data_IF_709817125678
#
_entry.id   IF_709817125678
#
_cell.length_a   1.000
_cell.length_b   1.000
_cell.length_c   1.000
_cell.angle_alpha   90.00
_cell.angle_beta   90.00
_cell.angle_gamma   90.00
#
_symmetry.space_group_name_H-M   'P 1'
#
loop_
_entity.id
_entity.type
_entity.pdbx_description
1 polymer ?
#
# COMPACT_ATOMS: atom_id res chain seq x y z
N UNK A 1 -17.89 -31.18 -11.23
CA UNK A 1 -16.78 -30.95 -11.93
C UNK A 1 -15.84 -31.40 -11.72
N UNK A 2 -14.68 -31.79 -11.63
CA UNK A 2 -13.50 -32.49 -11.68
C UNK A 2 -12.77 -31.19 -11.11
N UNK A 3 -11.97 -31.43 -10.07
CA UNK A 3 -11.15 -30.03 -9.44
C UNK A 3 -10.10 -29.98 -10.61
N UNK A 4 -9.84 -28.67 -10.42
CA UNK A 4 -8.70 -27.88 -11.71
C UNK A 4 -7.50 -27.17 -10.33
N UNK A 5 -6.45 -27.89 -10.59
CA UNK A 5 -5.02 -27.07 -9.72
C UNK A 5 -4.47 -25.89 -10.44
N UNK A 6 -4.99 -25.01 -10.04
CA UNK A 6 -4.16 -23.80 -11.18
C UNK A 6 -2.85 -23.23 -10.47
N UNK A 7 -2.09 -23.89 -10.89
CA UNK A 7 0.04 -23.57 -10.29
C UNK A 7 0.04 -22.24 -10.65
N UNK A 8 0.85 -21.92 -9.85
CA UNK A 8 1.43 -20.39 -9.81
C UNK A 8 1.16 -19.02 -10.02
N UNK A 9 -0.37 -19.24 -9.23
CA UNK A 9 -1.39 -18.21 -8.57
C UNK A 9 -0.72 -16.77 -7.73
N UNK A 10 -0.88 -15.56 -8.18
CA UNK A 10 -0.36 -14.78 -7.41
C UNK A 10 -1.38 -14.49 -6.31
N UNK A 11 -0.93 -14.23 -5.75
CA UNK A 11 -1.91 -13.79 -3.81
C UNK A 11 -1.75 -12.58 -4.72
N UNK A 12 -3.58 -12.12 -4.14
CA UNK A 12 -3.52 -10.55 -4.54
C UNK A 12 -3.90 -9.46 -3.36
N UNK A 13 -3.58 -9.92 -1.80
CA UNK A 13 -3.90 -9.61 -0.83
C UNK A 13 -2.89 -8.89 0.24
N UNK A 14 -2.05 -9.07 -0.21
CA UNK A 14 -0.73 -7.97 0.70
C UNK A 14 0.12 -8.25 -0.75
N UNK A 15 1.43 -6.70 -0.27
CA UNK A 15 2.18 -6.20 -1.35
C UNK A 15 3.32 -7.15 -1.35
N UNK A 16 3.65 -8.68 -0.74
CA UNK A 16 4.41 -9.54 -1.05
C UNK A 16 4.16 -10.42 -2.47
N UNK A 17 2.96 -10.31 -2.87
CA UNK A 17 2.72 -10.73 -4.42
C UNK A 17 3.30 -12.31 -4.32
N UNK A 18 2.94 -13.18 -3.54
CA UNK A 18 3.35 -14.58 -3.58
C UNK A 18 2.89 -15.00 -4.92
N UNK A 19 3.65 -15.28 -5.54
CA UNK A 19 3.67 -15.93 -7.09
C UNK A 19 3.65 -17.42 -7.21
N UNK A 20 3.91 -18.30 -5.89
CA UNK A 20 4.12 -19.81 -5.83
C UNK A 20 2.46 -20.55 -5.01
N UNK A 21 1.76 -19.97 -5.46
CA UNK A 21 0.83 -20.94 -4.67
C UNK A 21 -0.30 -21.94 -5.43
N UNK A 22 -0.52 -22.93 -5.30
CA UNK A 22 -1.48 -23.56 -5.84
C UNK A 22 -2.94 -23.86 -5.24
N UNK A 23 -3.62 -23.18 -6.72
CA UNK A 23 -5.18 -22.89 -6.05
C UNK A 23 -6.11 -23.81 -6.79
N UNK A 24 -7.05 -24.63 -5.78
CA UNK A 24 -7.77 -26.08 -6.28
C UNK A 24 -8.92 -25.15 -6.25
N UNK A 25 -9.57 -25.41 -7.89
CA UNK A 25 -11.07 -24.75 -8.10
C UNK A 25 -12.41 -26.03 -8.14
N UNK A 26 -13.38 -25.64 -7.72
CA UNK A 26 -14.24 -26.43 -8.10
C UNK A 26 -15.51 -25.46 -8.61
N UNK A 27 -15.81 -25.66 -10.07
CA UNK A 27 -17.06 -25.13 -10.82
C UNK A 27 -15.98 -23.75 -10.76
N UNK A 28 -17.35 -22.74 -9.87
CA UNK A 28 -16.89 -21.43 -9.78
C UNK A 28 -15.99 -20.86 -8.34
N UNK A 29 -15.83 -21.91 -7.83
CA UNK A 29 -15.00 -21.68 -5.93
C UNK A 29 -13.63 -22.17 -5.94
N UNK A 30 -13.40 -21.45 -5.05
CA UNK A 30 -11.91 -22.07 -4.68
C UNK A 30 -12.09 -22.86 -3.47
N UNK A 31 -11.55 -24.12 -3.22
CA UNK A 31 -11.90 -25.33 -2.81
C UNK A 31 -10.88 -25.55 -1.58
N UNK A 32 -9.19 -24.75 -2.48
CA UNK A 32 -8.03 -25.15 -1.57
C UNK A 32 -7.26 -24.16 -2.21
N UNK A 33 -6.31 -24.00 -0.83
CA UNK A 33 -4.90 -22.86 -1.35
C UNK A 33 -3.33 -23.50 -0.83
N UNK A 34 -2.47 -24.08 -1.64
CA UNK A 34 -1.52 -24.69 -0.83
C UNK A 34 -0.82 -23.26 -0.86
N UNK A 35 0.57 -23.38 -0.15
CA UNK A 35 1.85 -22.59 -0.35
C UNK A 35 1.30 -20.93 0.21
N UNK A 36 -0.02 -21.10 0.66
CA UNK A 36 -0.73 -19.52 1.20
C UNK A 36 -0.57 -19.54 2.99
N UNK A 37 -0.37 -18.26 3.01
CA UNK A 37 -0.75 -18.07 4.62
C UNK A 37 -2.01 -18.04 5.31
N UNK A 38 -2.02 -17.87 6.74
CA UNK A 38 -3.85 -18.26 6.80
C UNK A 38 -4.84 -16.89 6.26
N UNK A 39 -4.45 -15.67 6.33
CA UNK A 39 -4.89 -14.64 5.74
C UNK A 39 -5.25 -14.59 4.36
N UNK A 40 -4.72 -15.42 3.24
CA UNK A 40 -4.65 -15.65 2.01
C UNK A 40 -6.07 -16.82 2.09
N UNK A 41 -5.35 -17.80 2.47
CA UNK A 41 -6.45 -18.79 2.76
C UNK A 41 -7.72 -18.41 2.46
N UNK A 42 -7.64 -17.82 3.75
CA UNK A 42 -9.14 -17.45 4.31
C UNK A 42 -9.88 -16.58 2.87
N UNK A 43 -9.38 -15.84 2.58
CA UNK A 43 -9.69 -14.71 1.95
C UNK A 43 -10.24 -15.21 -0.01
N UNK A 44 -8.99 -16.08 -0.30
CA UNK A 44 -9.40 -16.71 -1.24
C UNK A 44 -11.10 -17.73 -0.86
N UNK A 45 -11.17 -18.29 -0.11
CA UNK A 45 -12.47 -18.56 0.13
C UNK A 45 -13.90 -17.92 0.45
N UNK A 46 -13.75 -16.43 0.56
CA UNK A 46 -14.53 -15.18 0.93
C UNK A 46 -15.44 -15.23 0.17
N UNK A 47 -16.83 -15.39 0.32
CA UNK A 47 -17.61 -15.18 -0.86
C UNK A 47 -19.17 -14.40 -0.70
N UNK A 48 -18.70 -13.38 0.68
CA UNK A 48 -19.49 -11.75 0.92
C UNK A 48 -19.71 -11.29 -0.22
N UNK A 49 -19.57 -10.85 -1.25
CA UNK A 49 -19.90 -9.94 -2.28
C UNK A 49 -21.22 -9.64 -2.43
N UNK A 50 -21.45 -8.33 -2.71
CA UNK A 50 -22.81 -7.68 -3.21
C UNK A 50 -23.23 -7.79 -4.45
N UNK A 51 -24.54 -8.56 -4.62
CA UNK A 51 -24.98 -9.73 -6.22
C UNK A 51 -24.97 -8.61 -7.28
N UNK A 52 -24.65 -7.32 -6.85
CA UNK A 52 -25.42 -5.73 -8.07
C UNK A 52 -25.03 -4.53 -7.19
N UNK A 53 -25.24 -3.42 -8.21
CA UNK A 53 -25.20 -2.00 -7.41
C UNK A 53 -26.29 -1.83 -6.79
N UNK A 54 -26.00 -1.18 -5.56
CA UNK A 54 -27.42 -0.79 -4.57
C UNK A 54 -26.98 0.70 -4.03
N UNK A 55 -28.17 1.51 -4.18
CA UNK A 55 -27.78 3.11 -4.00
C UNK A 55 -29.22 3.41 -2.73
N UNK A 56 -28.49 4.03 -1.89
CA UNK A 56 -29.37 4.59 -0.51
C UNK A 56 -30.57 5.70 -1.52
N UNK A 57 -31.75 4.84 -1.19
CA UNK A 57 -32.76 6.13 -0.95
C UNK A 57 -33.64 6.46 0.44
N UNK A 58 -34.73 7.37 0.49
CA UNK A 58 -35.59 7.37 1.07
C UNK A 58 -36.19 6.03 1.93
N UNK A 59 -36.60 4.97 1.40
CA UNK A 59 -36.68 3.68 1.45
C UNK A 59 -35.41 2.65 2.34
N UNK A 60 -34.68 3.01 1.96
CA UNK A 60 -33.34 2.67 2.18
C UNK A 60 -32.39 2.24 1.53
N UNK A 61 -31.58 1.06 1.47
CA UNK A 61 -31.02 0.18 0.06
C UNK A 61 -31.88 -0.32 -0.76
N UNK A 62 -31.66 0.11 -2.06
CA UNK A 62 -32.25 -0.37 -3.31
C UNK A 62 -31.21 -1.07 -4.58
N UNK A 63 -31.47 -1.94 -5.06
CA UNK A 63 -30.76 -2.65 -6.13
C UNK A 63 -31.10 -1.49 -7.24
N UNK A 64 -29.86 -1.80 -8.35
CA UNK A 64 -30.18 -0.83 -9.85
C UNK A 64 -29.30 -1.38 -10.25
N UNK A 65 -29.70 -0.96 -11.87
CA UNK A 65 -28.79 -1.37 -13.12
C UNK A 65 -27.43 -1.39 -12.46
N UNK A 66 -26.35 -1.77 -13.82
CA UNK A 66 -24.86 -0.56 -13.27
C UNK A 66 -25.09 0.82 -14.23
N UNK A 67 -25.58 0.11 -15.29
CA UNK A 67 -25.75 1.63 -16.33
C UNK A 67 -26.38 2.86 -15.49
N UNK A 68 -27.50 2.61 -14.64
CA UNK A 68 -28.12 3.70 -13.37
C UNK A 68 -26.93 4.38 -12.68
N UNK A 69 -25.80 3.44 -12.80
CA UNK A 69 -24.86 3.57 -11.36
C UNK A 69 -24.19 4.18 -11.87
N UNK A 70 -23.45 4.38 -13.32
CA UNK A 70 -22.32 4.76 -13.73
C UNK A 70 -22.83 5.92 -14.15
N UNK A 71 -24.64 6.46 -14.51
CA UNK A 71 -24.82 7.58 -14.73
C UNK A 71 -25.08 8.23 -13.41
N UNK A 72 -24.83 8.34 -12.50
CA UNK A 72 -25.24 8.72 -11.31
C UNK A 72 -24.31 9.23 -11.03
N UNK A 73 -22.98 7.99 -10.92
CA UNK A 73 -21.20 8.57 -10.73
C UNK A 73 -20.98 9.63 -11.35
N UNK A 74 -21.44 9.86 -12.74
CA UNK A 74 -21.13 10.28 -13.77
C UNK A 74 -21.56 12.18 -13.64
N UNK A 75 -22.79 12.14 -13.12
CA UNK A 75 -23.57 13.13 -12.71
C UNK A 75 -23.27 13.88 -11.66
N UNK A 76 -22.45 12.89 -10.82
CA UNK A 76 -22.14 13.40 -9.20
C UNK A 76 -20.63 14.46 -9.36
N UNK A 77 -20.03 13.52 -10.16
CA UNK A 77 -18.32 13.61 -10.15
C UNK A 77 -18.52 14.78 -11.45
N UNK A 78 -19.11 15.30 -12.36
CA UNK A 78 -19.55 16.72 -12.99
C UNK A 78 -19.86 17.80 -12.33
N UNK A 79 -21.42 17.27 -11.82
CA UNK A 79 -21.88 18.50 -10.74
C UNK A 79 -20.67 19.39 -9.41
N UNK A 80 -20.12 18.19 -9.31
CA UNK A 80 -18.74 18.86 -8.23
C UNK A 80 -18.00 19.86 -8.27
N UNK A 81 -17.57 20.92 -7.43
CA UNK A 81 -17.12 22.04 -8.05
C UNK A 81 -15.26 21.76 -7.30
N UNK A 82 -15.33 20.74 -6.19
CA UNK A 82 -13.89 20.01 -5.74
C UNK A 82 -13.96 18.48 -5.69
N UNK A 83 -14.29 17.53 -6.56
CA UNK A 83 -14.31 16.00 -6.28
C UNK A 83 -13.17 15.53 -6.09
N UNK A 84 -12.80 14.36 -5.16
CA UNK A 84 -12.20 13.76 -4.24
C UNK A 84 -12.08 12.01 -4.97
N UNK A 85 -11.73 11.70 -6.08
CA UNK A 85 -10.96 10.43 -5.94
C UNK A 85 -10.06 10.03 -5.18
N UNK A 86 -10.78 8.80 -4.28
CA UNK A 86 -9.46 7.65 -3.31
C UNK A 86 -9.74 6.84 -3.32
N UNK A 87 -8.30 5.75 -2.79
CA UNK A 87 -8.30 4.44 -3.04
C UNK A 87 -7.22 3.36 -3.09
N UNK A 88 -7.40 3.04 -4.35
CA UNK A 88 -6.30 2.55 -5.33
C UNK A 88 -5.21 0.84 -4.52
N UNK A 89 -5.15 1.18 -3.43
CA UNK A 89 -4.55 0.19 -2.76
C UNK A 89 -4.59 -1.31 -3.25
N UNK A 90 -5.68 -2.11 -3.22
CA UNK A 90 -6.57 -3.27 -3.77
C UNK A 90 -6.89 -3.68 -5.57
N UNK A 91 -6.60 -2.27 -6.47
CA UNK A 91 -7.08 -2.79 -7.72
C UNK A 91 -5.66 -2.93 -8.65
N UNK A 92 -5.88 -2.74 -10.34
CA UNK A 92 -5.00 -3.23 -10.87
C UNK A 92 -4.65 -1.64 -10.68
N UNK A 93 -3.44 -2.01 -12.02
CA UNK A 93 -2.59 -0.46 -12.14
C UNK A 93 -3.54 -0.11 -13.80
N UNK A 94 -4.01 -0.55 -14.71
CA UNK A 94 -4.86 -0.63 -15.16
C UNK A 94 -6.16 0.43 -14.88
N UNK A 95 -6.89 0.21 -13.92
CA UNK A 95 -8.04 0.72 -13.40
C UNK A 95 -7.06 1.99 -12.48
N UNK A 96 -5.87 1.94 -11.69
CA UNK A 96 -5.60 3.03 -11.19
C UNK A 96 -5.09 4.14 -12.03
N UNK A 97 -4.76 3.82 -13.61
CA UNK A 97 -4.15 4.61 -14.79
C UNK A 97 -5.84 5.24 -15.33
N UNK A 98 -7.07 4.62 -15.21
CA UNK A 98 -8.18 4.95 -15.43
C UNK A 98 -8.35 6.06 -14.59
N UNK A 99 -8.29 6.09 -13.16
CA UNK A 99 -8.88 7.16 -11.90
C UNK A 99 -8.06 8.61 -11.97
N UNK A 100 -6.50 8.40 -12.31
CA UNK A 100 -6.03 9.58 -12.74
C UNK A 100 -6.39 10.01 -13.61
N UNK A 101 -6.88 9.44 -15.00
CA UNK A 101 -7.78 10.33 -16.03
C UNK A 101 -8.74 11.04 -15.91
N UNK A 102 -9.50 10.37 -15.00
CA UNK A 102 -10.84 10.89 -14.31
C UNK A 102 -10.74 12.08 -13.66
N UNK A 103 -9.36 12.18 -12.45
CA UNK A 103 -9.36 13.14 -11.90
C UNK A 103 -8.93 14.41 -12.81
N UNK A 104 -7.47 13.74 -13.10
CA UNK A 104 -7.67 15.38 -14.45
C UNK A 104 -8.38 15.81 -15.63
N UNK A 105 -9.11 14.93 -16.01
CA UNK A 105 -10.45 14.89 -16.70
C UNK A 105 -11.63 16.30 -15.80
N UNK A 106 -11.69 16.38 -14.94
CA UNK A 106 -12.73 17.12 -14.04
C UNK A 106 -12.33 17.63 -13.42
N UNK A 107 -10.95 17.92 -13.14
CA UNK A 107 -10.07 18.87 -12.57
C UNK A 107 -10.39 18.17 -10.80
N UNK A 108 -10.44 17.96 -10.74
CA UNK A 108 -10.84 16.81 -9.34
C UNK A 108 -9.33 16.63 -8.50
N UNK A 109 -9.24 16.20 -7.32
CA UNK A 109 -8.33 15.51 -6.46
C UNK A 109 -8.12 14.14 -6.59
N UNK A 110 -7.22 13.74 -6.81
CA UNK A 110 -6.79 12.49 -6.42
C UNK A 110 -5.45 11.72 -6.01
N UNK A 111 -6.03 10.67 -4.52
CA UNK A 111 -5.16 10.61 -3.39
C UNK A 111 -5.26 9.09 -2.93
N UNK A 112 -4.02 8.46 -2.58
CA UNK A 112 -4.16 7.25 -2.46
C UNK A 112 -4.29 6.48 -0.93
N UNK A 113 -4.33 5.30 -0.55
CA UNK A 113 -3.60 4.77 1.12
C UNK A 113 -2.35 4.75 1.11
N UNK A 114 -1.78 4.89 0.30
CA UNK A 114 -0.09 6.21 0.57
C UNK A 114 0.09 7.08 1.35
N UNK A 115 -1.05 7.94 1.27
CA UNK A 115 -0.67 9.43 2.59
C UNK A 115 -1.10 9.06 3.65
N UNK A 116 -1.93 8.00 4.24
CA UNK A 116 -2.29 7.84 5.55
C UNK A 116 -0.78 6.61 5.94
N UNK A 117 -0.38 6.05 4.92
CA UNK A 117 0.35 4.80 5.34
C UNK A 117 1.89 4.82 5.12
N UNK A 118 2.72 5.45 4.09
CA UNK A 118 4.05 5.47 3.70
C UNK A 118 4.47 7.04 2.69
N UNK A 119 3.16 7.75 2.98
CA UNK A 119 3.29 9.13 2.88
C UNK A 119 4.79 9.51 3.46
N UNK A 120 5.23 9.69 4.42
CA UNK A 120 6.01 10.01 4.89
C UNK A 120 7.73 9.47 4.56
N UNK A 121 7.35 7.98 3.95
CA UNK A 121 8.32 7.71 3.01
C UNK A 121 9.06 8.15 2.05
N UNK A 122 7.47 8.35 0.97
CA UNK A 122 7.46 9.07 -0.06
C UNK A 122 8.47 10.33 -0.36
N UNK A 123 8.27 11.51 0.91
CA UNK A 123 8.66 13.17 1.24
C UNK A 123 9.97 12.19 1.25
N UNK A 124 10.83 11.48 2.55
CA UNK A 124 12.00 11.33 2.42
C UNK A 124 12.92 10.91 1.76
N UNK A 125 12.18 10.02 0.80
CA UNK A 125 13.08 9.26 -0.77
C UNK A 125 12.88 10.90 -1.73
N UNK A 126 11.88 11.28 -1.58
CA UNK A 126 12.08 12.97 -2.47
C UNK A 126 13.29 13.78 -2.25
N UNK A 127 13.33 13.80 -0.86
CA UNK A 127 14.99 14.50 -0.37
C UNK A 127 16.39 13.66 -0.43
N UNK A 128 16.38 12.53 -0.38
CA UNK A 128 17.41 12.11 -0.29
C UNK A 128 17.89 10.38 -1.21
N UNK A 129 16.70 10.02 -1.88
CA UNK A 129 16.91 9.31 -2.90
C UNK A 129 16.08 7.40 -2.00
N UNK A 130 16.45 6.71 -2.75
CA UNK A 130 15.50 4.89 -2.86
C UNK A 130 17.07 4.03 -2.97
N UNK A 131 17.76 3.82 -1.55
CA UNK A 131 18.89 2.62 -2.14
C UNK A 131 18.01 1.76 -1.72
N UNK A 132 17.13 0.87 -3.03
CA UNK A 132 16.60 -0.34 -3.29
C UNK A 132 17.06 -1.18 -3.54
N UNK A 133 16.20 -2.51 -3.50
CA UNK A 133 16.49 -3.99 -4.08
C UNK A 133 15.51 -4.51 -4.63
N UNK A 134 15.44 -5.48 -5.10
CA UNK A 134 14.25 -6.39 -5.32
C UNK A 134 14.26 -8.09 -4.13
N UNK A 135 13.48 -8.11 -4.47
CA UNK A 135 13.19 -9.11 -2.85
C UNK A 135 14.18 -10.38 -3.06
N UNK A 136 14.02 -10.84 -4.43
CA UNK A 136 14.93 -11.49 -5.21
C UNK A 136 16.68 -11.41 -4.38
N UNK A 137 16.92 -10.19 -4.86
CA UNK A 137 18.14 -9.81 -4.39
C UNK A 137 18.61 -10.33 -2.74
N UNK A 138 17.37 -9.72 -1.91
CA UNK A 138 17.64 -9.91 -0.66
C UNK A 138 17.56 -11.08 -0.22
N UNK A 139 16.87 -12.33 -0.81
CA UNK A 139 16.58 -13.50 -1.03
C UNK A 139 18.51 -14.09 -1.24
N UNK A 140 18.74 -14.16 -2.45
CA UNK A 140 19.83 -14.80 -2.44
C UNK A 140 21.52 -14.05 -1.94
N UNK A 141 21.55 -12.76 -1.33
CA UNK A 141 22.13 -12.58 -0.57
C UNK A 141 22.55 -12.28 0.67
N UNK A 142 21.35 -11.13 0.78
CA UNK A 142 21.41 -10.54 2.19
C UNK A 142 21.54 -11.27 3.56
N UNK A 143 23.00 -11.19 4.68
CA UNK A 143 23.22 -11.82 5.44
C UNK A 143 22.82 -11.62 7.19
N UNK A 144 22.74 -10.27 6.68
CA UNK A 144 21.89 -9.43 7.94
C UNK A 144 20.33 -8.80 7.45
N UNK A 145 19.35 -9.09 8.74
CA UNK A 145 18.31 -8.29 7.85
C UNK A 145 17.92 -7.59 9.12
N UNK A 146 16.97 -6.32 8.57
CA UNK A 146 16.89 -5.55 9.66
C UNK A 146 15.10 -4.90 9.71
N UNK A 147 14.42 -5.54 10.70
CA UNK A 147 12.93 -5.00 10.67
C UNK A 147 12.81 -3.65 11.56
N UNK A 148 12.31 -2.56 10.91
CA UNK A 148 12.34 -1.34 11.90
C UNK A 148 10.75 -0.88 11.62
N UNK A 149 10.07 -0.96 13.13
CA UNK A 149 8.65 -0.95 13.27
C UNK A 149 7.85 -1.59 12.33
N UNK A 150 8.02 -2.65 11.99
CA UNK A 150 7.27 -3.28 11.49
C UNK A 150 7.48 -4.93 11.98
N UNK A 151 5.85 -5.96 11.54
CA UNK A 151 5.96 -7.46 12.09
C UNK A 151 5.54 -8.01 10.74
N UNK A 152 6.04 -8.13 10.18
CA UNK A 152 5.93 -9.14 8.93
C UNK A 152 4.99 -10.74 9.21
N UNK A 153 5.73 -11.19 10.45
CA UNK A 153 4.70 -12.51 10.47
C UNK A 153 3.62 -12.14 10.65
N UNK A 154 2.82 -10.79 11.22
CA UNK A 154 1.07 -10.57 11.51
C UNK A 154 0.95 -10.15 9.69
N UNK A 155 1.86 -8.81 9.10
CA UNK A 155 1.43 -8.37 8.27
C UNK A 155 1.48 -8.87 6.76
N UNK A 156 2.74 -9.58 7.08
CA UNK A 156 3.17 -10.48 4.98
C UNK A 156 3.81 -11.37 5.90
N UNK A 157 2.84 -12.61 6.67
CA UNK A 157 2.86 -14.04 7.04
C UNK A 157 4.46 -14.65 6.12
N UNK A 158 4.48 -14.76 4.76
CA UNK A 158 5.29 -15.47 4.30
C UNK A 158 6.14 -14.38 4.14
N UNK A 159 7.03 -13.50 4.14
CA UNK A 159 7.66 -12.98 4.03
C UNK A 159 9.26 -13.32 4.54
N UNK A 160 8.97 -13.76 5.74
CA UNK A 160 10.54 -14.56 6.48
C UNK A 160 10.41 -15.68 5.61
N UNK A 161 9.86 -16.55 5.24
CA UNK A 161 10.12 -17.56 4.80
C UNK A 161 10.49 -17.74 3.60
N UNK A 162 9.48 -16.67 2.51
CA UNK A 162 9.98 -16.56 0.80
C UNK A 162 11.19 -15.82 0.40
N UNK A 163 11.41 -14.73 1.64
CA UNK A 163 12.39 -13.61 0.91
C UNK A 163 13.56 -13.29 1.93
N UNK A 164 13.09 -13.59 3.08
CA UNK A 164 14.51 -13.45 3.86
C UNK A 164 14.99 -14.47 5.14
N UNK A 165 14.68 -14.32 6.38
CA UNK A 165 15.39 -15.08 7.21
C UNK A 165 14.91 -16.60 7.24
N UNK A 166 14.19 -17.27 6.90
CA UNK A 166 13.94 -18.76 6.66
C UNK A 166 14.09 -19.05 5.04
N UNK A 167 14.51 -18.12 4.24
CA UNK A 167 14.58 -18.84 2.71
C UNK A 167 15.91 -19.14 2.48
N UNK A 168 16.02 -20.39 1.69
CA UNK A 168 17.31 -20.75 0.92
C UNK A 168 17.45 -19.54 -0.48
N UNK A 169 18.72 -19.25 -0.38
CA UNK A 169 19.28 -18.32 -1.53
C UNK A 169 20.41 -18.94 -2.09
N UNK A 170 20.61 -18.48 -3.18
CA UNK A 170 21.79 -18.47 -4.04
C UNK A 170 22.65 -18.81 -3.52
N UNK A 171 23.35 -17.54 -2.58
CA UNK A 171 24.70 -17.68 -2.09
C UNK A 171 24.67 -17.95 -0.51
N UNK A 172 23.44 -18.21 0.19
CA UNK A 172 23.04 -18.41 1.17
C UNK A 172 22.18 -19.94 1.72
N UNK A 173 23.20 -20.88 1.37
CA UNK A 173 21.98 -22.52 1.42
C UNK A 173 21.69 -23.24 2.32
N UNK A 174 22.02 -22.52 3.80
CA UNK A 174 21.68 -22.57 5.21
C UNK A 174 20.11 -21.37 5.65
N UNK A 175 19.66 -21.44 5.01
CA UNK A 175 18.77 -20.43 5.34
C UNK A 175 19.13 -19.43 6.67
N UNK A 176 18.20 -19.21 7.62
CA UNK A 176 18.33 -18.84 8.87
C UNK A 176 19.76 -18.75 9.89
N UNK A 177 20.15 -20.30 9.16
CA UNK A 177 21.69 -20.11 10.14
C UNK A 177 22.61 -19.38 9.76
N UNK A 178 22.99 -19.08 8.39
CA UNK A 178 23.77 -17.96 7.96
C UNK A 178 23.48 -16.79 7.69
N UNK A 179 22.54 -15.97 8.07
CA UNK A 179 21.93 -14.44 8.38
C UNK A 179 21.43 -14.79 9.97
N UNK A 180 21.47 -13.09 10.22
CA UNK A 180 20.92 -12.54 11.21
C UNK A 180 19.82 -11.78 11.45
N UNK A 181 19.23 -11.63 11.85
CA UNK A 181 17.90 -11.18 12.05
C UNK A 181 17.81 -10.13 13.20
N UNK A 182 17.66 -8.93 13.40
CA UNK A 182 17.51 -7.70 13.85
C UNK A 182 16.01 -7.14 14.08
N UNK A 183 15.54 -6.98 15.32
CA UNK A 183 14.09 -6.24 15.11
C UNK A 183 14.25 -4.68 16.06
N UNK A 184 13.95 -3.95 15.39
CA UNK A 184 13.66 -3.08 16.32
C UNK A 184 12.26 -2.09 16.61
N UNK A 185 11.74 -2.44 17.84
CA UNK A 185 10.26 -2.12 18.00
C UNK A 185 10.19 -1.20 19.25
N UNK A 186 9.21 -0.87 19.50
CA UNK A 186 8.17 -0.45 20.62
C UNK A 186 8.16 -1.31 21.78
N UNK A 187 7.22 -2.29 21.14
CA UNK A 187 7.20 -3.76 21.44
C UNK A 187 7.49 -5.26 21.03
N UNK A 188 7.34 -5.84 21.96
CA UNK A 188 7.92 -7.10 21.56
C UNK A 188 7.40 -7.68 20.73
N UNK A 189 7.33 -7.92 19.27
CA UNK A 189 6.49 -8.38 17.90
C UNK A 189 6.72 -10.02 17.85
N UNK A 190 5.96 -10.45 17.79
CA UNK A 190 6.32 -11.56 17.20
C UNK A 190 7.32 -12.09 16.01
N UNK A 191 7.52 -11.45 15.26
CA UNK A 191 8.61 -11.11 14.63
C UNK A 191 9.84 -10.73 15.19
N UNK A 192 9.55 -10.41 16.62
CA UNK A 192 10.88 -9.98 17.60
C UNK A 192 11.32 -11.02 18.78
N UNK A 193 10.29 -12.09 18.50
CA UNK A 193 10.89 -13.14 19.14
C UNK A 193 11.01 -14.35 18.07
N UNK A 194 11.90 -14.25 17.27
CA UNK A 194 12.80 -15.06 16.28
C UNK A 194 13.68 -14.42 15.98
N UNK A 195 13.47 -13.05 16.31
CA UNK A 195 14.82 -11.84 16.44
C UNK A 195 16.34 -12.13 16.83
N UNK A 196 17.21 -12.49 16.29
CA UNK A 196 18.83 -13.00 17.40
C UNK A 196 19.10 -12.15 18.20
N UNK A 197 18.61 -10.43 17.45
CA UNK A 197 18.68 -9.37 18.35
C UNK A 197 17.15 -8.50 18.30
N UNK A 198 16.95 -8.01 19.31
CA UNK A 198 15.88 -7.37 19.80
C UNK A 198 16.60 -5.99 20.40
N UNK A 199 15.93 -4.63 19.58
CA UNK A 199 16.28 -3.00 20.28
C UNK A 199 14.99 -2.98 20.36
N UNK A 200 14.38 -2.93 21.84
CA UNK A 200 13.60 -2.02 22.18
C UNK A 200 13.48 -0.52 22.34
N UNK A 201 13.07 0.33 21.33
CA UNK A 201 13.55 1.81 21.21
C UNK A 201 11.59 2.11 21.86
N UNK A 202 12.20 3.17 22.93
CA UNK A 202 11.27 3.88 23.58
C UNK A 202 10.04 4.93 22.34
N UNK A 203 8.73 4.87 22.48
CA UNK A 203 8.01 5.48 21.55
C UNK A 203 8.57 6.57 21.41
N UNK A 204 8.44 7.51 20.14
CA UNK A 204 9.21 8.26 19.39
C UNK A 204 10.46 8.72 19.49
N UNK A 205 11.59 7.56 19.92
CA UNK A 205 12.79 7.89 19.95
C UNK A 205 13.58 7.07 18.76
N UNK A 206 13.22 7.08 17.72
CA UNK A 206 13.47 6.23 16.55
C UNK A 206 14.68 7.13 16.32
N UNK A 207 14.30 8.43 15.86
CA UNK A 207 15.17 9.14 15.06
C UNK A 207 16.27 9.43 15.98
N UNK A 208 16.46 9.19 17.32
CA UNK A 208 18.01 9.52 18.19
C UNK A 208 18.81 8.18 18.10
N UNK A 209 18.21 6.95 17.67
CA UNK A 209 18.91 5.90 17.94
C UNK A 209 18.98 5.44 16.47
N UNK A 210 18.34 5.71 15.77
CA UNK A 210 19.38 5.76 14.12
C UNK A 210 20.17 7.09 14.16
N UNK A 211 20.08 7.75 14.48
CA UNK A 211 21.37 8.91 14.43
C UNK A 211 22.55 8.52 15.30
N UNK A 212 22.29 7.59 16.35
CA UNK A 212 23.63 6.79 17.48
C UNK A 212 23.92 6.28 16.56
N UNK A 213 23.56 4.82 15.44
CA UNK A 213 23.49 4.21 15.09
C UNK A 213 24.63 4.71 13.64
N UNK A 214 24.22 5.90 12.96
CA UNK A 214 25.14 6.38 12.39
C UNK A 214 26.56 6.98 12.63
N UNK A 215 26.08 7.63 13.38
CA UNK A 215 27.39 8.25 14.55
C UNK A 215 28.56 7.14 15.28
N UNK A 216 27.93 5.35 15.17
CA UNK A 216 28.79 4.55 15.81
C UNK A 216 29.35 3.83 13.59
N UNK A 217 28.62 4.08 12.84
CA UNK A 217 29.58 3.58 11.79
C UNK A 217 30.01 3.99 11.16
N UNK A 218 30.08 6.22 11.61
CA UNK A 218 31.16 6.55 11.14
C UNK A 218 32.45 6.63 12.64
N UNK A 219 32.50 5.89 13.55
CA UNK A 219 33.45 5.63 14.04
C UNK A 219 33.46 6.85 15.11
N UNK A 220 32.12 7.41 15.27
CA UNK A 220 32.21 8.42 16.62
C UNK A 220 31.22 8.20 17.61
N UNK A 221 32.43 7.27 18.55
CA UNK A 221 31.44 6.02 19.70
C UNK A 221 31.44 7.67 20.74
N UNK A 222 32.40 8.30 21.10
CA UNK A 222 32.67 8.84 22.56
C UNK A 222 31.07 10.18 22.78
N UNK A 223 30.55 10.58 21.68
CA UNK A 223 29.85 11.37 22.33
C UNK A 223 28.23 10.66 22.45
N UNK A 224 28.25 9.02 22.10
CA UNK A 224 26.90 8.32 22.55
C UNK A 224 26.81 8.43 24.25
N UNK A 225 25.31 8.47 24.56
CA UNK A 225 25.65 8.54 26.09
C UNK A 225 25.28 6.91 26.25
N UNK A 226 24.92 6.77 27.78
CA UNK A 226 25.02 5.49 28.12
C UNK A 226 23.68 4.23 27.44
N UNK A 227 22.99 5.65 27.39
CA UNK A 227 20.94 5.42 26.86
C UNK A 227 20.54 6.11 25.63
N UNK A 228 20.07 5.78 24.87
CA UNK A 228 20.00 6.68 23.69
C UNK A 228 18.45 5.63 23.41
N UNK A 229 17.05 6.58 23.76
CA UNK A 229 15.73 6.26 23.88
C UNK A 229 15.30 5.03 24.21
N UNK A 230 16.79 4.73 25.63
CA UNK A 230 15.76 3.27 26.39
C UNK A 230 16.55 2.55 26.15
N UNK A 231 17.66 2.25 25.11
CA UNK A 231 18.59 1.72 24.18
C UNK A 231 20.11 1.64 25.19
N UNK A 232 20.38 0.35 25.62
CA UNK A 232 21.54 0.79 25.89
C UNK A 232 22.80 1.22 25.17
N UNK A 233 24.02 1.87 25.02
CA UNK A 233 24.91 2.11 23.91
C UNK A 233 25.91 0.30 23.90
N UNK A 234 26.25 -0.24 24.72
CA UNK A 234 26.76 -1.34 24.29
C UNK A 234 25.80 -2.34 23.39
N UNK A 235 24.44 -2.22 23.35
CA UNK A 235 23.97 -2.72 22.35
C UNK A 235 23.75 -1.94 20.96
N UNK A 236 23.87 -0.66 20.92
CA UNK A 236 23.52 0.33 19.81
C UNK A 236 25.30 -0.31 19.19
N UNK A 237 26.58 -0.66 20.04
CA UNK A 237 27.67 -0.72 19.75
C UNK A 237 27.33 -1.88 18.68
N UNK A 238 26.96 -2.92 19.59
CA UNK A 238 26.97 -4.39 18.93
C UNK A 238 26.10 -4.46 17.67
N UNK A 239 25.18 -3.93 17.33
CA UNK A 239 24.75 -3.55 16.14
C UNK A 239 24.78 -3.03 15.52
N UNK A 240 25.80 -1.84 15.07
CA UNK A 240 26.14 -1.12 14.33
C UNK A 240 27.87 -1.76 13.86
N UNK A 241 28.33 -3.17 14.75
CA UNK A 241 29.18 -3.92 14.24
C UNK A 241 28.91 -5.03 13.55
N UNK A 242 27.29 -5.60 14.26
CA UNK A 242 26.64 -6.57 12.96
C UNK A 242 26.46 -5.96 11.67
N UNK A 243 26.16 -4.85 11.72
CA UNK A 243 25.74 -3.96 10.35
C UNK A 243 27.37 -3.43 9.39
N UNK A 244 28.00 -3.27 10.03
CA UNK A 244 29.72 -3.05 9.44
C UNK A 244 30.04 -4.24 8.66
N UNK A 245 29.54 -5.46 9.69
CA UNK A 245 30.11 -6.71 8.98
C UNK A 245 29.28 -7.25 8.13
N UNK A 246 28.56 -6.75 8.06
CA UNK A 246 27.23 -7.59 6.77
C UNK A 246 28.11 -8.10 5.46
N UNK A 247 27.90 -8.99 4.82
CA UNK A 247 28.28 -8.96 3.23
C UNK A 247 27.60 -8.43 2.85
N UNK A 248 25.97 -8.31 2.59
CA UNK A 248 24.90 -7.40 1.56
C UNK A 248 23.86 -7.24 2.90
N UNK A 249 22.97 -5.96 3.45
CA UNK A 249 22.45 -5.98 4.81
C UNK A 249 21.12 -5.35 4.02
N UNK A 250 20.23 -5.62 4.27
CA UNK A 250 18.84 -5.24 3.92
C UNK A 250 17.68 -5.21 4.99
N UNK A 251 17.49 -3.53 5.15
CA UNK A 251 16.46 -2.77 5.95
C UNK A 251 15.11 -2.56 5.53
N UNK A 252 14.24 -2.82 6.35
CA UNK A 252 13.05 -2.70 5.96
C UNK A 252 12.63 -2.28 7.14
N UNK A 253 11.66 -1.20 6.74
CA UNK A 253 10.59 -0.69 8.04
C UNK A 253 9.29 -0.45 7.59
N UNK A 254 8.25 -0.65 8.82
CA UNK A 254 6.61 -0.19 8.34
C UNK A 254 6.56 1.32 9.20
N UNK A 255 5.21 1.04 9.43
CA UNK A 255 4.23 2.03 9.92
C UNK A 255 4.96 2.41 11.07
N UNK A 256 5.14 1.58 12.00
CA UNK A 256 6.13 2.05 13.48
C UNK A 256 7.31 3.11 13.61
N UNK A 257 7.84 3.35 12.46
CA UNK A 257 8.52 4.54 11.97
C UNK A 257 7.89 5.58 11.09
N UNK A 258 6.92 5.83 10.42
CA UNK A 258 6.49 5.90 9.17
C UNK A 258 5.29 7.26 10.52
N UNK A 259 4.42 6.88 11.29
CA UNK A 259 3.48 7.33 12.20
C UNK A 259 4.12 7.77 13.84
N UNK A 260 5.20 7.44 13.63
CA UNK A 260 5.65 7.82 14.89
C UNK A 260 6.17 9.28 15.18
N UNK A 261 6.51 10.01 15.99
CA UNK A 261 7.12 11.14 16.18
C UNK A 261 8.36 11.08 15.28
N UNK A 262 8.36 12.68 14.29
CA UNK A 262 9.76 12.55 13.66
C UNK A 262 9.38 12.22 12.16
N UNK A 263 8.03 11.19 11.94
CA UNK A 263 7.45 10.84 10.43
C UNK A 263 8.21 10.87 9.50
N UNK A 264 8.87 11.81 8.37
CA UNK A 264 9.56 11.38 7.25
C UNK A 264 11.01 10.97 7.81
N UNK A 265 11.20 12.45 8.60
CA UNK A 265 12.66 12.16 9.14
C UNK A 265 13.47 11.33 10.08
N UNK A 266 12.63 10.72 10.55
CA UNK A 266 12.88 8.89 10.55
C UNK A 266 13.72 7.81 9.54
N UNK A 267 12.31 8.13 8.27
CA UNK A 267 13.09 7.87 7.21
C UNK A 267 13.87 7.87 6.62
N UNK A 268 14.21 9.54 6.30
CA UNK A 268 15.32 9.69 6.34
C UNK A 268 16.70 9.33 6.61
N UNK A 269 16.64 9.73 8.28
CA UNK A 269 17.78 9.11 9.11
C UNK A 269 17.80 7.60 8.67
N UNK A 270 17.03 6.73 8.53
CA UNK A 270 16.99 5.22 8.41
C UNK A 270 17.81 5.40 6.80
N UNK A 271 17.25 5.92 5.74
CA UNK A 271 18.01 6.01 4.19
C UNK A 271 19.43 6.94 4.53
N UNK A 272 19.80 7.57 5.31
CA UNK A 272 20.78 8.01 5.57
C UNK A 272 22.37 7.17 6.40
N UNK A 273 21.06 6.42 7.20
CA UNK A 273 22.01 5.53 7.80
C UNK A 273 22.62 4.50 6.64
N UNK A 274 21.64 3.40 6.00
CA UNK A 274 21.79 2.64 4.90
C UNK A 274 23.29 3.28 4.01
N UNK A 275 23.27 4.61 3.67
CA UNK A 275 23.94 5.13 2.95
C UNK A 275 25.64 4.82 3.59
N UNK A 276 25.55 5.39 4.79
CA UNK A 276 26.84 5.51 5.47
C UNK A 276 27.13 4.17 5.96
N UNK A 277 26.54 2.63 5.51
CA UNK A 277 26.72 1.70 5.65
C UNK A 277 27.45 0.70 4.43
N UNK A 278 26.46 1.80 3.33
CA UNK A 278 27.24 1.73 1.69
C UNK A 278 28.52 1.83 1.65
N UNK A 279 29.16 2.91 2.54
CA UNK A 279 30.62 3.32 2.39
C UNK A 279 31.40 2.09 2.76
N UNK A 280 31.10 1.13 3.56
CA UNK A 280 31.49 0.07 3.87
C UNK A 280 31.34 -1.42 3.70
N UNK A 281 30.13 -1.61 2.96
CA UNK A 281 29.72 -2.93 2.49
C UNK A 281 28.51 -2.72 2.20
N UNK A 282 27.25 -3.41 1.61
CA UNK A 282 26.29 -3.10 0.85
C UNK A 282 24.99 -3.66 1.76
N UNK A 283 24.45 -2.26 1.45
CA UNK A 283 23.07 -2.27 2.20
C UNK A 283 21.99 -1.81 1.17
N UNK A 284 20.70 -1.94 1.99
CA UNK A 284 19.29 -1.46 1.08
C UNK A 284 18.44 -1.56 1.31
N UNK A 285 17.50 -0.59 1.27
CA UNK A 285 16.33 -0.59 2.06
C UNK A 285 15.25 -0.16 1.80
N UNK A 286 13.99 -1.09 2.14
CA UNK A 286 12.71 -1.11 1.56
C UNK A 286 11.73 -0.69 2.19
N UNK A 287 10.71 0.21 2.19
CA UNK A 287 9.52 0.10 2.78
C UNK A 287 8.42 -1.17 2.76
N UNK A 288 7.93 -1.45 4.08
CA UNK A 288 7.22 -2.60 4.77
C UNK A 288 5.30 -2.32 3.83
N UNK A 289 5.39 -1.85 2.53
CA UNK A 289 3.53 -1.79 2.19
C UNK A 289 3.23 -2.47 2.48
N UNK A 290 1.66 -2.32 3.06
CA UNK A 290 0.76 -3.31 3.41
C UNK A 290 -0.14 -3.80 1.96
N UNK A 291 -0.68 -3.45 1.52
CA UNK A 291 -1.78 -3.55 0.73
C UNK A 291 -1.31 -4.12 -0.77
N UNK A 292 -2.17 -4.69 -1.53
CA UNK A 292 -1.54 -5.29 -2.59
C UNK A 292 -1.02 -4.85 -3.61
N UNK A 293 -1.07 -3.81 -3.95
CA UNK A 293 -1.00 -2.58 -5.02
C UNK A 293 -0.29 -1.25 -4.90
N UNK A 294 -0.18 -0.78 -3.49
CA UNK A 294 0.17 1.00 -3.44
C UNK A 294 1.10 1.17 -3.81
N UNK A 295 2.30 -0.35 -4.28
CA UNK A 295 3.22 0.42 -5.05
C UNK A 295 2.72 1.06 -6.24
N UNK A 296 2.18 0.12 -6.89
CA UNK A 296 1.36 0.53 -8.64
C UNK A 296 0.99 1.74 -8.71
N UNK A 297 0.35 2.26 -7.45
CA UNK A 297 -0.65 3.33 -7.81
C UNK A 297 0.70 4.52 -7.36
N UNK A 298 1.47 4.39 -6.72
CA UNK A 298 2.43 5.71 -6.61
C UNK A 298 3.57 5.51 -7.91
N UNK A 299 3.77 4.42 -8.89
CA UNK A 299 4.51 4.52 -9.94
C UNK A 299 3.78 5.17 -11.07
N UNK A 300 2.36 4.87 -11.08
CA UNK A 300 1.17 5.18 -11.67
C UNK A 300 1.12 6.53 -12.47
N UNK A 301 1.09 7.19 -10.71
CA UNK A 301 0.51 8.19 -10.63
C UNK A 301 1.94 9.27 -11.18
N UNK A 302 3.10 8.64 -10.56
CA UNK A 302 4.75 9.53 -10.90
C UNK A 302 4.81 9.50 -12.64
N UNK A 303 4.48 8.64 -12.99
CA UNK A 303 4.84 8.26 -14.56
C UNK A 303 3.84 9.70 -15.40
N UNK A 304 2.23 9.67 -14.92
CA UNK A 304 1.27 10.23 -15.08
C UNK A 304 1.35 11.83 -15.10
N UNK A 305 1.82 11.82 -13.66
CA UNK A 305 1.73 13.43 -13.41
C UNK A 305 2.89 14.65 -13.27
N UNK A 306 3.90 13.00 -12.84
CA UNK A 306 5.27 13.76 -12.35
C UNK A 306 5.30 13.40 -10.66
N UNK A 307 4.15 13.51 -10.08
CA UNK A 307 3.82 13.15 -8.52
C UNK A 307 3.47 11.88 -8.30
N UNK A 308 3.62 11.22 -7.15
CA UNK A 308 3.47 9.70 -6.59
C UNK A 308 2.31 9.48 -6.15
N UNK A 309 1.21 10.96 -5.41
CA UNK A 309 -0.11 10.65 -4.79
C UNK A 309 -0.30 12.05 -4.78
N UNK A 310 -1.63 12.04 -4.20
CA UNK A 310 -2.28 13.59 -3.64
C UNK A 310 -1.93 14.30 -4.94
N UNK A 311 -2.33 14.21 -6.10
CA UNK A 311 -2.73 15.01 -6.84
C UNK A 311 -3.52 16.00 -7.05
N UNK A 312 -3.87 17.34 -7.06
CA UNK A 312 -4.95 18.07 -7.62
C UNK A 312 -4.70 18.81 -9.13
N UNK A 313 -5.81 18.62 -9.45
CA UNK A 313 -5.67 18.69 -11.07
C UNK A 313 -6.67 20.53 -10.65
N UNK A 314 -7.14 20.85 -9.55
CA UNK A 314 -8.29 21.74 -10.11
C UNK A 314 -7.69 23.37 -10.31
N UNK A 315 -6.40 23.88 -10.27
CA UNK A 315 -5.96 25.02 -11.07
C UNK A 315 -5.91 24.27 -12.69
N UNK A 316 -5.89 23.37 -13.06
CA UNK A 316 -5.84 22.45 -14.61
C UNK A 316 -4.60 22.31 -14.88
N UNK A 317 -3.65 21.48 -14.08
CA UNK A 317 -2.49 20.84 -14.15
C UNK A 317 -2.39 20.93 -12.51
N UNK A 318 -1.33 19.63 -12.95
CA UNK A 318 -1.11 18.28 -11.53
C UNK A 318 -0.21 19.30 -10.95
N UNK A 319 -1.05 19.63 -9.43
CA UNK A 319 -0.37 20.37 -8.23
C UNK A 319 0.14 19.56 -7.07
N UNK A 320 0.80 19.20 -6.04
CA UNK A 320 1.32 18.33 -5.56
C UNK A 320 1.73 19.25 -4.24
N UNK A 321 1.22 19.07 -3.30
CA UNK A 321 1.45 19.47 -1.93
C UNK A 321 1.04 18.68 -0.69
N UNK A 322 1.49 17.78 -0.25
CA UNK A 322 1.58 16.69 0.72
C UNK A 322 1.47 17.69 2.60
N UNK A 323 0.12 17.25 3.08
CA UNK A 323 0.12 18.18 4.00
C UNK A 323 -1.20 19.47 3.73
N UNK A 324 -1.66 20.00 2.07
CA UNK A 324 -2.93 20.28 1.87
C UNK A 324 -3.76 19.59 1.13
N UNK A 325 -2.88 18.63 0.35
CA UNK A 325 -3.28 18.15 -1.47
C UNK A 325 -4.01 16.70 -0.64
N UNK A 326 -3.51 16.16 0.61
CA UNK A 326 -3.94 14.70 0.53
C UNK A 326 -5.37 14.86 1.29
N UNK A 327 -5.84 13.50 0.51
CA UNK A 327 -7.19 13.29 0.93
C UNK A 327 -7.56 13.22 2.58
N UNK A 328 -6.89 13.22 3.29
CA UNK A 328 -7.30 13.41 5.04
C UNK A 328 -7.22 14.41 5.26
N UNK A 329 -6.18 15.90 4.46
CA UNK A 329 -5.90 17.29 4.90
C UNK A 329 -7.66 17.74 4.05
N UNK A 330 -7.96 17.51 2.82
CA UNK A 330 -8.65 18.19 2.14
C UNK A 330 -10.28 17.67 2.96
N UNK A 331 -10.35 16.62 3.52
CA UNK A 331 -11.64 16.35 3.69
C UNK A 331 -11.85 16.92 5.62
N UNK A 332 -10.76 17.11 6.21
CA UNK A 332 -10.63 17.78 7.78
C UNK A 332 -10.90 19.32 7.40
N UNK A 333 -10.29 19.93 6.07
CA UNK A 333 -10.61 21.11 5.58
C UNK A 333 -12.11 21.54 5.59
N UNK A 334 -12.61 20.16 4.92
CA UNK A 334 -14.10 20.38 3.88
C UNK A 334 -14.00 21.17 2.77
N UNK A 335 -12.88 20.96 2.42
CA UNK A 335 -12.31 21.23 1.02
C UNK A 335 -13.36 20.58 -0.39
N UNK A 336 -13.51 19.86 -0.30
CA UNK A 336 -14.13 18.87 -1.33
C UNK A 336 -15.67 18.20 -1.00
N UNK A 337 -16.58 18.33 -2.47
CA UNK A 337 -17.85 18.14 -2.31
C UNK A 337 -18.24 17.14 -2.76
N UNK A 338 -17.89 15.73 -3.38
CA UNK A 338 -18.41 14.91 -3.84
C UNK A 338 -17.09 13.64 -3.93
N UNK A 339 -16.78 12.70 -3.74
CA UNK A 339 -15.82 11.36 -3.32
C UNK A 339 -16.26 9.96 -4.20
N UNK A 340 -15.23 10.04 -5.11
CA UNK A 340 -15.27 8.26 -5.22
C UNK A 340 -14.45 7.47 -4.14
N UNK A 341 -14.82 6.56 -4.22
CA UNK A 341 -14.10 5.97 -3.26
C UNK A 341 -14.02 4.55 -4.20
N UNK A 342 -12.65 3.58 -4.46
CA UNK A 342 -12.50 2.89 -5.21
C UNK A 342 -11.50 2.01 -4.29
N UNK A 343 -11.84 0.51 -4.22
CA UNK A 343 -10.96 -0.39 -3.48
C UNK A 343 -10.59 -0.24 -1.98
N UNK A 344 -11.23 0.61 -1.13
CA UNK A 344 -10.95 1.03 0.10
C UNK A 344 -11.92 1.13 1.12
N UNK A 345 -11.60 1.87 2.26
CA UNK A 345 -12.70 1.84 3.11
C UNK A 345 -12.00 2.90 4.44
N UNK A 346 -12.30 4.22 3.92
CA UNK A 346 -11.95 5.23 4.31
C UNK A 346 -12.74 5.65 5.83
N UNK A 347 -13.83 4.70 5.46
CA UNK A 347 -14.63 4.66 6.83
C UNK A 347 -14.23 4.35 8.66
N UNK A 348 -13.12 3.09 7.94
CA UNK A 348 -12.80 2.20 9.05
C UNK A 348 -11.75 2.76 9.51
N UNK A 349 -10.38 4.03 8.71
CA UNK A 349 -9.15 4.42 8.79
C UNK A 349 -8.98 5.66 8.68
N UNK A 350 -9.73 6.74 8.33
CA UNK A 350 -9.52 8.03 8.01
C UNK A 350 -9.90 8.42 9.68
N UNK A 351 -9.40 9.77 9.99
CA UNK A 351 -9.67 10.82 11.47
C UNK A 351 -11.25 10.76 10.97
N UNK A 352 -11.67 10.65 12.92
CA UNK A 352 -12.99 11.35 12.76
C UNK A 352 -13.54 12.61 11.83
N UNK A 353 -12.60 13.47 11.84
CA UNK A 353 -13.06 14.90 11.42
C UNK A 353 -12.98 14.73 9.63
N UNK A 354 -12.41 13.76 9.34
CA UNK A 354 -12.37 13.48 8.10
C UNK A 354 -13.46 12.41 7.13
N UNK A 355 -14.23 11.85 8.15
CA UNK A 355 -14.78 10.90 8.14
C UNK A 355 -16.52 11.62 8.63
N UNK A 356 -16.62 12.08 9.41
CA UNK A 356 -17.95 13.10 9.40
C UNK A 356 -17.68 14.20 7.71
N UNK A 357 -16.88 14.94 7.69
CA UNK A 357 -16.99 15.56 6.37
C UNK A 357 -17.81 14.19 4.91
N UNK A 358 -16.88 13.49 5.00
CA UNK A 358 -16.75 12.59 4.11
C UNK A 358 -18.39 12.04 4.20
N UNK A 359 -18.89 11.71 5.05
CA UNK A 359 -20.65 11.17 5.33
C UNK A 359 -21.12 12.59 5.24
N UNK A 360 -21.07 13.51 5.12
CA UNK A 360 -22.24 15.39 4.74
C UNK A 360 -22.13 15.32 3.60
N UNK A 361 -21.18 14.60 2.12
CA UNK A 361 -21.27 14.85 0.94
C UNK A 361 -21.80 13.87 -0.06
N UNK A 362 -21.84 13.72 -1.21
CA UNK A 362 -22.17 12.51 -1.69
C UNK A 362 -21.14 11.89 -2.31
N UNK A 363 -21.26 10.75 -2.03
CA UNK A 363 -20.23 9.14 -1.87
C UNK A 363 -20.74 8.41 -2.52
N UNK A 364 -20.05 8.02 -3.89
CA UNK A 364 -19.93 6.75 -4.72
C UNK A 364 -18.70 5.75 -4.34
N UNK A 365 -18.93 4.58 -3.96
CA UNK A 365 -18.02 3.62 -3.69
C UNK A 365 -17.89 1.72 -4.34
N UNK A 366 -16.71 2.39 -5.12
CA UNK A 366 -16.78 0.87 -5.49
C UNK A 366 -15.95 -0.04 -5.42
N UNK A 367 -15.97 -1.10 -4.50
CA UNK A 367 -15.60 -2.21 -3.30
C UNK A 367 -16.64 -3.48 -3.82
N UNK A 368 -15.80 -4.75 -3.74
CA UNK A 368 -16.94 -5.89 -3.72
C UNK A 368 -17.71 -6.58 -2.53
N UNK A 369 -17.51 -5.69 -1.52
CA UNK A 369 -18.03 -6.05 -0.22
C UNK A 369 -18.63 -5.10 0.58
N UNK A 370 -19.80 -4.72 1.51
CA UNK A 370 -20.42 -4.15 2.25
C UNK A 370 -19.04 -3.77 3.57
N UNK A 371 -18.37 -2.26 3.79
CA UNK A 371 -17.89 -1.97 4.70
C UNK A 371 -18.02 -1.04 5.29
N UNK A 372 -17.24 -0.09 6.06
CA UNK A 372 -17.52 0.80 7.70
C UNK A 372 -18.23 2.23 6.06
N UNK A 373 -17.36 2.34 5.18
CA UNK A 373 -17.84 3.27 4.33
C UNK A 373 -19.29 3.13 3.48
N UNK A 374 -19.64 1.73 3.21
CA UNK A 374 -20.90 1.78 2.91
C UNK A 374 -21.75 2.40 3.90
N UNK A 375 -22.20 2.24 5.24
CA UNK A 375 -23.11 3.00 5.93
C UNK A 375 -23.27 4.34 5.64
N UNK A 376 -22.46 5.56 5.21
CA UNK A 376 -22.64 6.17 4.64
C UNK A 376 -22.83 6.73 3.50
N UNK A 377 -22.16 5.83 2.44
CA UNK A 377 -22.22 6.22 0.37
C UNK A 377 -23.44 6.60 0.14
N UNK A 378 -23.59 6.73 -0.80
CA UNK A 378 -24.87 7.49 -1.62
C UNK A 378 -24.96 5.78 -2.68
N UNK A 379 -24.21 5.58 -3.16
CA UNK A 379 -23.92 4.56 -4.25
C UNK A 379 -23.12 3.44 -3.41
N UNK A 380 -23.09 2.57 -3.73
CA UNK A 380 -22.01 1.22 -3.68
C UNK A 380 -22.10 0.17 -4.97
N UNK A 381 -21.20 -0.05 -5.94
CA UNK A 381 -20.73 -0.73 -7.11
C UNK A 381 -20.06 -1.54 -7.19
N UNK A 382 -20.53 -3.24 -6.89
CA UNK A 382 -19.50 -4.33 -6.61
C UNK A 382 -18.99 -4.72 -8.08
N UNK A 383 -17.50 -4.52 -7.90
CA UNK A 383 -16.60 -4.61 -8.83
C UNK A 383 -15.94 -6.28 -8.79
N UNK A 384 -15.25 -6.64 -9.68
CA UNK A 384 -14.48 -7.91 -9.68
C UNK A 384 -13.12 -7.97 -9.39
N UNK A 385 -12.73 -8.52 -8.26
CA UNK A 385 -11.30 -8.33 -7.47
C UNK A 385 -10.51 -9.12 -8.31
N UNK A 386 -9.11 -8.06 -8.80
CA UNK A 386 -7.95 -8.49 -9.38
C UNK A 386 -7.59 -9.74 -8.84
N UNK A 387 -6.82 -10.68 -9.50
CA UNK A 387 -6.33 -11.71 -9.07
C UNK A 387 -7.34 -13.49 -8.57
N UNK A 388 -8.76 -12.14 -8.66
CA UNK A 388 -9.34 -13.78 -8.35
C UNK A 388 -10.48 -13.68 -9.50
N UNK A 389 -11.37 -12.99 -9.69
CA UNK A 389 -12.30 -13.16 -11.25
C UNK A 389 -12.05 -11.67 -12.21
N UNK A 390 -11.06 -11.24 -11.65
CA UNK A 390 -10.13 -10.13 -12.64
C UNK A 390 -9.03 -10.16 -12.94
N UNK A 391 -8.05 -9.91 -14.04
CA UNK A 391 -6.96 -9.76 -14.00
C UNK A 391 -6.68 -8.56 -14.60
N UNK A 392 -4.95 -8.15 -13.88
CA UNK A 392 -4.45 -7.06 -14.34
C UNK A 392 -2.94 -7.02 -13.74
N UNK A 393 -2.46 -6.07 -13.55
CA UNK A 393 -1.12 -5.70 -13.25
C UNK A 393 -0.65 -5.08 -12.16
N UNK A 394 -0.02 -5.66 -10.93
CA UNK A 394 0.38 -5.26 -9.76
C UNK A 394 2.06 -5.36 -9.39
N UNK A 395 1.89 -4.08 -8.28
CA UNK A 395 3.58 -4.26 -8.48
C UNK A 395 4.00 -4.38 -6.69
N UNK A 396 4.60 -5.42 -6.60
CA UNK A 396 5.33 -6.06 -5.51
C UNK A 396 6.07 -4.99 -4.84
N UNK A 397 5.81 -4.84 -3.28
CA UNK A 397 6.57 -3.74 -2.52
C UNK A 397 7.99 -3.43 -2.70
N UNK A 398 8.49 -4.14 -3.32
CA UNK A 398 9.97 -3.75 -3.91
C UNK A 398 9.74 -3.26 -5.58
N UNK A 399 8.78 -2.77 -6.21
CA UNK A 399 8.75 -2.15 -7.32
C UNK A 399 8.24 -3.38 -8.68
N UNK A 400 8.48 -4.73 -8.50
CA UNK A 400 9.09 -5.40 -9.76
C UNK A 400 7.48 -5.49 -10.28
N UNK A 401 6.63 -5.31 -11.19
CA UNK A 401 5.48 -5.39 -11.59
C UNK A 401 5.22 -6.78 -12.39
N UNK A 402 3.73 -7.60 -11.76
CA UNK A 402 3.35 -9.34 -11.96
C UNK A 402 2.05 -8.74 -12.45
N UNK A 403 2.40 -9.85 -13.51
CA UNK A 403 0.61 -9.88 -14.04
C UNK A 403 0.08 -10.83 -13.10
N UNK A 404 -1.33 -10.33 -13.21
CA UNK A 404 -2.06 -11.16 -12.24
C UNK A 404 -2.98 -11.91 -12.63
N UNK A 405 -3.22 -13.45 -12.94
CA UNK A 405 -4.42 -13.83 -13.64
C UNK A 405 -6.22 -13.99 -12.85
N UNK A 406 -6.76 -13.74 -13.47
CA UNK A 406 -8.06 -14.26 -12.66
C UNK A 406 -8.12 -15.72 -12.85
N UNK A 407 -8.66 -16.22 -11.94
CA UNK A 407 -8.83 -17.61 -11.34
C UNK A 407 -10.31 -18.09 -11.17
N UNK A 408 -11.32 -17.39 -11.13
CA UNK A 408 -12.76 -17.63 -10.80
C UNK A 408 -13.39 -16.65 -12.29
N UNK A 409 -14.45 -17.03 -12.84
CA UNK A 409 -15.44 -16.33 -13.55
C UNK A 409 -16.84 -15.91 -13.13
N UNK A 410 -16.77 -14.85 -11.87
CA UNK A 410 -17.86 -14.61 -11.27
C UNK A 410 -19.31 -13.65 -11.70
N UNK A 411 -18.61 -13.00 -13.19
CA UNK A 411 -19.32 -11.97 -13.85
C UNK A 411 -19.64 -11.00 -13.71
N UNK A 412 -18.48 -10.44 -12.34
CA UNK A 412 -18.83 -9.15 -12.09
C UNK A 412 -17.83 -8.12 -12.84
N UNK A 413 -18.22 -6.89 -13.35
CA UNK A 413 -17.56 -5.98 -14.46
C UNK A 413 -15.92 -5.66 -13.65
N UNK A 414 -14.50 -5.38 -13.94
CA UNK A 414 -13.58 -5.03 -13.16
C UNK A 414 -13.96 -3.72 -13.13
N UNK A 415 -13.08 -3.35 -12.01
CA UNK A 415 -12.78 -1.78 -11.70
C UNK A 415 -12.38 -1.17 -13.11
N UNK A 416 -11.58 -1.73 -13.65
CA UNK A 416 -11.35 -1.20 -15.15
C UNK A 416 -12.39 -0.76 -16.01
N UNK A 417 -13.39 -1.69 -16.12
CA UNK A 417 -14.31 -1.41 -16.94
C UNK A 417 -15.19 -0.44 -16.62
N UNK A 418 -15.21 -0.52 -15.08
CA UNK A 418 -16.61 0.42 -14.59
C UNK A 418 -15.70 2.23 -14.77
N UNK A 419 -14.83 2.38 -14.41
CA UNK A 419 -13.96 3.19 -14.72
C UNK A 419 -14.04 4.00 -16.04
N UNK A 420 -13.64 3.18 -16.48
CA UNK A 420 -13.52 3.24 -18.42
C UNK A 420 -14.67 3.62 -18.98
N UNK A 421 -15.42 3.05 -18.47
CA UNK A 421 -16.89 3.53 -18.91
C UNK A 421 -17.68 5.07 -18.29
N UNK A 422 -17.21 5.19 -17.30
CA UNK A 422 -17.51 6.59 -16.29
C UNK A 422 -16.37 7.52 -17.04
N UNK A 423 -15.48 7.39 -17.58
CA UNK A 423 -14.07 8.30 -18.20
C UNK A 423 -14.94 8.19 -19.14
N UNK A 424 -15.16 7.36 -20.16
CA UNK A 424 -15.55 7.65 -21.68
C UNK A 424 -17.08 8.53 -21.80
N UNK A 425 -17.87 8.56 -20.75
CA UNK A 425 -18.90 9.17 -20.41
C UNK A 425 -19.13 10.97 -20.04
N UNK A 426 -18.02 10.31 -19.15
CA UNK A 426 -17.77 12.23 -19.00
C UNK A 426 -17.15 13.24 -20.27
N UNK A 427 -15.89 12.16 -20.90
CA UNK A 427 -15.60 13.42 -22.00
C UNK A 427 -16.64 13.51 -22.78
N UNK A 428 -17.47 12.50 -23.08
CA UNK A 428 -18.36 12.78 -23.59
C UNK A 428 -19.59 14.09 -23.83
N UNK A 429 -19.77 14.01 -22.75
CA UNK A 429 -20.44 14.94 -22.24
C UNK A 429 -19.94 16.27 -21.93
N UNK A 430 -18.67 16.59 -21.60
CA UNK A 430 -17.80 17.51 -21.94
C UNK A 430 -17.09 18.08 -22.90
N UNK A 431 -17.59 16.92 -24.34
CA UNK A 431 -17.80 17.71 -25.43
C UNK A 431 -18.71 18.33 -25.96
N UNK A 432 -20.07 17.68 -25.16
CA UNK A 432 -21.16 18.28 -25.94
C UNK A 432 -21.65 19.71 -25.52
N UNK A 433 -20.72 19.58 -23.90
CA UNK A 433 -21.10 21.35 -23.36
C UNK A 433 -20.02 22.07 -24.21
N UNK A 434 -18.72 21.61 -24.53
CA UNK A 434 -17.81 22.97 -25.21
C UNK A 434 -18.59 23.53 -26.60
N UNK A 435 -19.41 22.29 -27.25
CA UNK A 435 -19.46 22.76 -28.67
C UNK A 435 -21.09 23.64 -28.66
N UNK A 436 -21.97 23.22 -27.26
CA UNK A 436 -23.21 24.37 -27.51
C UNK A 436 -22.63 25.87 -26.25
N UNK A 437 -21.21 25.68 -26.33
CA UNK A 437 -20.72 27.13 -25.61
C UNK A 437 -20.68 27.04 -24.17
N UNK A 438 -21.12 26.55 -23.47
CA UNK A 438 -21.47 25.91 -21.69
C UNK A 438 -20.26 25.82 -21.29
#
# INVERSE_FOLDING_TARGET
>A
MCPIILKDVVCPYCACLCDDLDVTVEGNRVTGVDNACDLATHKFQAGNRLPGPIRLTEKGWTGIGLEEAIDFTVAMLLSADRPLIYGWSTTSVEAQSLGIHIAEEIGGVIDATTSVCHGPSILAIQEVGHPGCTLGQVKNRADVVVYWGCNPLEAHPRHLSRYTTYADGFFLKNAFRERTLIVADVRKTETANVADEFVQVKPGGDYAVLGALRAIVRGKTDFIPAHVAGVPKAQLLRIGEICRQAKYGAFFFGMGLTQTAGKYKNIRNAIELVDELNRHTKWTLTPMRGHFNVYGFNEVCTWATGYPFAVDFSRGMAFYNPGETTAVDILTRKECDACLVVASDPGAHFPRAAVEHLASIPVVQIDPMVNATTAFCDLQIPAAVTGIDAEGTAYRMDGVPIRVKKILDLGYPTDSAILGEIYRRIRDQKRVRKVKGE
#
